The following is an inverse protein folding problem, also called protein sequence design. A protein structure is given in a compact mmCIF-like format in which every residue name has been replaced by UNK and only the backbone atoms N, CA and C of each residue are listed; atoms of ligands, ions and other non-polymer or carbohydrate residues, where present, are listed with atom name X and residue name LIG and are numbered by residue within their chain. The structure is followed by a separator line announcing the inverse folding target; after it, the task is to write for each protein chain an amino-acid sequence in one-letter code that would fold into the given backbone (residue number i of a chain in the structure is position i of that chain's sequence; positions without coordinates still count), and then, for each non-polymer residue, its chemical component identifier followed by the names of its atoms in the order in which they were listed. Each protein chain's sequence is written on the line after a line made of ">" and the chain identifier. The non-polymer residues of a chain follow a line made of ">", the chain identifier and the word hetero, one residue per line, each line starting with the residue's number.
data_IF_499479692918
#
_entry.id   IF_499479692918
#
_cell.length_a   1.000
_cell.length_b   1.000
_cell.length_c   1.000
_cell.angle_alpha   90.00
_cell.angle_beta   90.00
_cell.angle_gamma   90.00
#
_symmetry.space_group_name_H-M   'P 1'
#
loop_
_entity.id
_entity.type
_entity.pdbx_description
1 polymer ?
#
# COMPACT_ATOMS: atom_id res chain seq x y z
N UNK A 1 -22.71 -2.83 37.82
CA UNK A 1 -22.69 -4.51 37.04
C UNK A 1 -23.11 -4.10 36.33
N UNK A 2 -21.53 -5.00 35.61
CA UNK A 2 -21.64 -5.43 34.28
C UNK A 2 -20.84 -5.55 33.52
N UNK A 3 -19.97 -6.51 33.87
CA UNK A 3 -18.48 -7.10 33.79
C UNK A 3 -18.16 -7.59 32.20
N UNK A 4 -17.80 -6.89 31.71
CA UNK A 4 -16.85 -6.96 30.62
C UNK A 4 -15.62 -7.59 30.22
N UNK A 5 -15.81 -9.14 29.91
CA UNK A 5 -14.77 -10.13 30.21
C UNK A 5 -13.59 -9.83 29.36
N UNK A 6 -12.64 -9.07 29.62
CA UNK A 6 -11.53 -9.07 28.87
C UNK A 6 -10.94 -10.97 28.43
N UNK A 7 -11.80 -11.20 27.16
CA UNK A 7 -10.71 -12.24 26.97
C UNK A 7 -9.16 -11.82 26.61
N UNK A 8 -8.28 -12.13 27.60
CA UNK A 8 -6.93 -12.11 27.41
C UNK A 8 -6.53 -13.21 26.36
N UNK A 9 -6.30 -12.96 25.09
CA UNK A 9 -5.52 -14.04 24.33
C UNK A 9 -4.11 -14.60 24.58
N UNK A 10 -3.67 -14.88 25.86
CA UNK A 10 -2.80 -15.33 26.69
C UNK A 10 -2.66 -17.01 26.27
N UNK A 11 -2.58 -16.84 24.72
CA UNK A 11 -2.77 -18.98 24.71
C UNK A 11 -1.34 -18.74 23.53
N UNK A 12 -1.00 -17.94 22.62
CA UNK A 12 0.18 -18.64 21.87
C UNK A 12 1.95 -18.62 22.68
N UNK A 13 1.41 -19.65 23.10
CA UNK A 13 2.83 -20.15 23.79
C UNK A 13 3.79 -20.66 22.74
N UNK A 14 4.98 -19.77 22.65
CA UNK A 14 5.71 -20.05 22.07
C UNK A 14 6.47 -21.10 22.00
N UNK A 15 6.30 -22.17 20.68
CA UNK A 15 6.71 -23.33 20.57
C UNK A 15 8.47 -23.74 21.04
N UNK A 16 8.96 -22.87 21.19
CA UNK A 16 10.33 -22.89 22.22
C UNK A 16 10.89 -23.31 23.67
N UNK A 17 9.74 -23.37 23.85
CA UNK A 17 9.76 -24.00 25.52
C UNK A 17 10.51 -25.39 26.23
N UNK A 18 10.80 -26.05 24.78
CA UNK A 18 11.60 -27.24 24.96
C UNK A 18 12.76 -27.62 23.61
N UNK A 19 12.94 -26.20 23.07
CA UNK A 19 13.26 -26.60 21.45
C UNK A 19 14.74 -27.63 21.53
N UNK A 20 14.72 -27.92 20.50
CA UNK A 20 16.16 -29.26 20.28
C UNK A 20 17.75 -28.43 20.86
N UNK A 21 17.37 -26.89 20.83
CA UNK A 21 18.71 -26.03 21.19
C UNK A 21 18.83 -26.55 22.54
N UNK A 22 17.83 -26.50 23.36
CA UNK A 22 18.36 -26.87 24.88
C UNK A 22 18.94 -28.35 25.06
N UNK A 23 18.70 -29.41 24.17
CA UNK A 23 18.99 -30.56 23.99
C UNK A 23 20.78 -30.66 23.79
N UNK A 24 20.88 -30.29 23.40
CA UNK A 24 22.41 -30.21 22.24
C UNK A 24 23.32 -28.90 23.48
N UNK A 25 23.06 -28.33 24.26
CA UNK A 25 23.47 -27.77 25.70
C UNK A 25 23.78 -28.73 26.31
N UNK A 26 22.58 -29.16 27.20
CA UNK A 26 22.42 -30.92 27.91
C UNK A 26 23.57 -31.65 27.27
N UNK A 27 24.02 -31.95 25.93
CA UNK A 27 24.86 -32.61 25.67
C UNK A 27 26.26 -32.38 25.69
N UNK A 28 26.58 -30.91 25.11
CA UNK A 28 27.78 -30.57 25.16
C UNK A 28 28.52 -30.54 26.46
N UNK A 29 27.37 -30.18 27.54
CA UNK A 29 27.89 -30.02 29.27
C UNK A 29 28.10 -31.25 29.71
N UNK A 30 27.63 -32.56 29.23
CA UNK A 30 27.44 -34.03 29.40
C UNK A 30 28.84 -34.45 28.68
N UNK A 31 29.07 -34.24 27.54
CA UNK A 31 30.61 -34.32 27.24
C UNK A 31 31.83 -33.72 28.57
N UNK A 32 32.24 -32.79 28.61
CA UNK A 32 32.76 -32.47 29.13
C UNK A 32 32.89 -32.39 30.80
N UNK A 33 31.55 -32.91 31.54
CA UNK A 33 31.73 -34.00 32.46
C UNK A 33 32.52 -35.80 32.32
N UNK A 34 32.11 -35.84 31.57
CA UNK A 34 32.28 -37.22 31.31
C UNK A 34 33.92 -37.20 30.85
N UNK A 35 34.33 -35.96 30.13
CA UNK A 35 35.88 -35.78 30.03
C UNK A 35 36.70 -35.74 31.31
N UNK A 36 35.76 -34.78 32.23
CA UNK A 36 36.34 -34.37 33.74
C UNK A 36 36.61 -35.64 34.33
N UNK A 37 35.71 -36.55 34.02
CA UNK A 37 35.48 -38.01 35.05
C UNK A 37 36.63 -38.76 34.34
N UNK A 38 36.83 -38.70 33.03
CA UNK A 38 38.06 -39.91 32.67
C UNK A 38 39.61 -39.38 33.11
N UNK A 39 39.56 -37.76 33.10
CA UNK A 39 40.72 -37.06 33.91
C UNK A 39 40.76 -37.64 35.05
N UNK A 40 39.77 -37.54 36.13
CA UNK A 40 39.84 -37.46 37.44
C UNK A 40 40.25 -38.96 37.81
N UNK A 41 40.21 -39.86 36.68
CA UNK A 41 40.39 -41.58 36.79
C UNK A 41 41.87 -41.90 36.54
N UNK A 42 42.42 -41.15 35.72
CA UNK A 42 43.30 -41.14 35.06
C UNK A 42 44.94 -40.58 35.15
N UNK A 43 44.63 -39.84 35.59
CA UNK A 43 45.82 -38.91 35.06
C UNK A 43 46.81 -38.25 36.44
N UNK A 44 46.24 -39.34 37.72
CA UNK A 44 48.05 -39.48 38.74
C UNK A 44 48.29 -38.08 38.84
N UNK A 45 50.05 -37.83 38.66
CA UNK A 45 50.39 -36.82 38.86
C UNK A 45 50.24 -36.01 38.51
N UNK A 46 49.76 -35.63 37.11
CA UNK A 46 49.16 -34.58 35.99
C UNK A 46 47.81 -34.31 35.88
N UNK A 47 46.85 -34.37 36.58
CA UNK A 47 45.73 -34.42 37.04
C UNK A 47 45.37 -32.98 37.32
N UNK A 48 45.98 -32.05 37.82
CA UNK A 48 45.68 -30.68 37.65
C UNK A 48 46.23 -30.13 36.24
N UNK A 49 47.01 -30.14 35.72
CA UNK A 49 47.47 -29.49 34.58
C UNK A 49 46.46 -30.33 33.43
N UNK A 50 46.37 -31.20 33.37
CA UNK A 50 44.91 -31.73 32.34
C UNK A 50 43.35 -31.27 32.40
N UNK A 51 43.32 -31.17 33.93
CA UNK A 51 41.86 -30.67 34.41
C UNK A 51 41.99 -28.89 33.68
N UNK A 52 43.03 -28.35 34.49
CA UNK A 52 43.29 -26.59 33.71
C UNK A 52 43.40 -26.77 32.04
N UNK A 53 43.95 -27.74 31.12
CA UNK A 53 43.68 -27.84 30.31
C UNK A 53 42.15 -27.89 28.75
N UNK A 54 41.72 -28.69 29.88
CA UNK A 54 40.09 -28.90 29.38
C UNK A 54 39.17 -27.57 30.00
N UNK A 55 39.42 -27.12 30.78
CA UNK A 55 38.62 -25.48 31.43
C UNK A 55 39.34 -24.70 30.51
N UNK A 56 40.39 -24.72 30.08
CA UNK A 56 41.10 -23.73 29.16
C UNK A 56 39.99 -23.92 27.88
N UNK A 57 40.14 -25.40 27.18
CA UNK A 57 39.34 -25.54 26.03
C UNK A 57 37.94 -25.00 26.49
N UNK A 58 37.09 -25.35 27.24
CA UNK A 58 35.77 -25.33 27.56
C UNK A 58 35.54 -23.52 27.66
N UNK A 59 36.22 -22.58 27.97
CA UNK A 59 36.39 -21.43 27.86
C UNK A 59 36.58 -21.00 26.66
N UNK A 60 37.69 -21.43 25.80
CA UNK A 60 37.66 -21.11 24.61
C UNK A 60 36.51 -21.80 23.80
N UNK A 61 35.78 -22.77 23.28
CA UNK A 61 34.68 -22.60 22.84
C UNK A 61 33.55 -22.25 23.74
N UNK A 62 33.67 -21.31 24.75
CA UNK A 62 32.34 -20.45 25.19
C UNK A 62 32.23 -19.22 24.68
N UNK A 63 33.71 -18.59 24.38
CA UNK A 63 34.00 -17.80 23.45
C UNK A 63 34.04 -17.79 22.27
N UNK A 64 34.32 -18.56 21.85
CA UNK A 64 33.79 -18.81 20.09
C UNK A 64 32.33 -18.57 19.64
N UNK A 65 31.90 -19.14 20.89
CA UNK A 65 30.24 -19.30 20.72
C UNK A 65 29.29 -18.08 20.83
N UNK A 66 29.99 -17.37 21.90
CA UNK A 66 29.70 -16.10 22.61
C UNK A 66 29.93 -14.88 21.24
N UNK A 67 31.26 -15.46 21.07
CA UNK A 67 31.73 -14.55 19.53
C UNK A 67 30.73 -14.73 17.94
N UNK A 68 30.24 -15.94 18.09
CA UNK A 68 29.25 -16.25 16.64
C UNK A 68 27.90 -16.22 17.19
N UNK A 69 27.35 -15.88 18.34
CA UNK A 69 26.23 -15.24 18.75
C UNK A 69 26.04 -14.03 18.72
N UNK A 70 27.30 -13.10 18.80
CA UNK A 70 27.51 -11.53 19.07
C UNK A 70 26.98 -10.77 17.21
N UNK A 71 28.19 -12.32 16.37
CA UNK A 71 27.94 -11.88 15.08
C UNK A 71 26.27 -12.10 14.67
N UNK A 72 25.58 -13.18 15.23
CA UNK A 72 24.42 -13.49 14.52
C UNK A 72 23.74 -12.12 14.80
N UNK A 73 23.63 -11.64 15.74
CA UNK A 73 22.61 -10.86 16.49
C UNK A 73 23.03 -9.51 15.76
N UNK A 74 24.42 -9.04 15.78
CA UNK A 74 24.27 -7.80 14.94
C UNK A 74 24.33 -7.53 13.72
N UNK A 75 23.96 -9.24 12.51
CA UNK A 75 23.54 -9.20 11.27
C UNK A 75 21.68 -9.38 11.29
N UNK A 76 21.36 -9.57 12.39
CA UNK A 76 19.91 -9.40 12.79
C UNK A 76 19.76 -8.00 12.98
N UNK A 77 20.57 -7.38 13.57
CA UNK A 77 19.89 -5.73 13.60
C UNK A 77 20.24 -4.92 12.20
N UNK A 78 21.24 -5.59 11.77
CA UNK A 78 21.33 -4.90 10.36
C UNK A 78 20.35 -5.30 9.75
N UNK A 79 19.88 -6.21 9.42
CA UNK A 79 18.76 -7.09 8.67
C UNK A 79 17.37 -6.13 8.91
N UNK A 80 16.81 -5.83 9.89
CA UNK A 80 16.10 -5.14 10.85
C UNK A 80 16.21 -4.03 10.25
N UNK A 81 17.12 -3.40 10.65
CA UNK A 81 16.92 -1.49 10.41
C UNK A 81 17.04 -1.43 8.80
N UNK A 82 17.75 -2.64 7.75
CA UNK A 82 17.72 -2.22 6.76
C UNK A 82 15.91 -2.62 5.85
N UNK A 83 15.34 -3.65 6.86
CA UNK A 83 13.82 -3.61 6.69
C UNK A 83 12.47 -2.63 6.81
N UNK A 84 12.79 -2.04 8.41
CA UNK A 84 12.30 -0.78 8.83
C UNK A 84 12.66 0.35 7.77
N UNK A 85 13.73 0.11 7.31
CA UNK A 85 13.85 1.58 6.15
C UNK A 85 13.41 1.28 4.82
N UNK A 86 13.09 0.50 3.84
CA UNK A 86 12.65 -0.09 2.57
C UNK A 86 11.69 0.03 2.98
N UNK A 87 10.63 -0.86 4.31
CA UNK A 87 9.19 0.16 4.16
C UNK A 87 8.89 0.88 4.85
N UNK A 88 9.50 1.96 5.77
CA UNK A 88 9.36 2.94 5.82
C UNK A 88 9.55 4.26 4.28
N UNK A 89 10.45 3.73 2.94
CA UNK A 89 10.11 4.09 2.24
C UNK A 89 9.36 3.86 1.22
N UNK A 90 8.64 2.65 1.13
CA UNK A 90 7.85 2.38 0.45
C UNK A 90 6.01 3.24 1.00
N UNK A 91 6.32 3.28 2.37
CA UNK A 91 4.88 3.85 2.81
C UNK A 91 5.58 5.44 2.92
N UNK A 92 6.57 6.03 2.40
CA UNK A 92 6.51 7.33 2.49
C UNK A 92 5.59 7.43 0.59
N UNK A 93 6.74 6.73 -0.11
CA UNK A 93 5.75 6.79 -1.04
C UNK A 93 3.88 6.77 -1.72
N UNK A 94 3.62 5.87 -1.17
CA UNK A 94 2.35 5.47 -1.06
C UNK A 94 1.22 6.98 -0.39
N UNK A 95 2.28 7.26 0.86
CA UNK A 95 1.66 8.47 1.21
C UNK A 95 1.51 9.82 0.59
N UNK A 96 2.52 9.61 -0.80
CA UNK A 96 3.00 10.74 -1.82
C UNK A 96 2.19 10.59 -2.68
N UNK A 97 1.77 9.57 -3.03
CA UNK A 97 1.16 9.10 -4.18
C UNK A 97 -0.84 9.35 -3.90
N UNK A 98 -1.02 9.04 -2.79
CA UNK A 98 -2.45 9.19 -1.69
C UNK A 98 -2.69 11.01 -1.84
N UNK A 99 -1.70 11.62 -1.80
CA UNK A 99 -1.95 13.16 -1.20
C UNK A 99 -1.92 13.65 -2.67
N UNK A 100 -1.20 12.82 -3.83
CA UNK A 100 -1.99 13.64 -5.34
C UNK A 100 -2.85 13.49 -5.44
N UNK A 101 -3.28 12.14 -5.21
CA UNK A 101 -4.56 11.40 -5.48
C UNK A 101 -5.75 12.42 -4.74
N UNK A 102 -5.76 12.43 -3.59
CA UNK A 102 -6.65 13.50 -2.62
C UNK A 102 -6.32 15.09 -3.17
N UNK A 103 -5.67 15.79 -3.60
CA UNK A 103 -5.72 17.03 -4.02
C UNK A 103 -6.08 17.05 -5.17
N UNK A 104 -6.38 15.66 -6.24
CA UNK A 104 -6.95 15.83 -7.66
C UNK A 104 -8.28 15.72 -7.68
N UNK A 105 -8.91 14.72 -6.37
CA UNK A 105 -10.48 14.55 -5.76
C UNK A 105 -10.83 15.91 -5.48
N UNK A 106 -10.44 16.93 -4.91
CA UNK A 106 -10.47 18.00 -3.90
C UNK A 106 -10.62 19.13 -5.34
N UNK A 107 -9.86 19.08 -6.38
CA UNK A 107 -9.74 19.97 -7.64
C UNK A 107 -11.48 19.47 -8.17
N UNK A 108 -11.31 18.16 -8.41
CA UNK A 108 -12.35 17.93 -9.10
C UNK A 108 -13.63 18.34 -8.64
N UNK A 109 -14.24 18.07 -7.27
CA UNK A 109 -14.96 18.13 -6.56
C UNK A 109 -15.45 20.19 -6.58
N UNK A 110 -14.05 20.85 -6.54
CA UNK A 110 -14.32 22.41 -6.44
C UNK A 110 -15.09 23.24 -7.81
N UNK A 111 -14.74 21.86 -8.84
CA UNK A 111 -14.98 22.58 -10.69
C UNK A 111 -16.65 21.54 -10.36
N UNK A 112 -17.02 20.91 -10.14
CA UNK A 112 -18.46 20.46 -9.78
C UNK A 112 -18.91 21.54 -8.92
N UNK A 113 -18.88 21.37 -7.90
CA UNK A 113 -19.10 22.75 -6.78
C UNK A 113 -19.78 24.10 -7.80
N UNK A 114 -18.54 24.64 -8.50
CA UNK A 114 -18.62 25.60 -9.12
C UNK A 114 -19.75 25.72 -10.37
N UNK A 115 -19.75 24.75 -11.19
CA UNK A 115 -20.53 24.21 -12.32
C UNK A 115 -22.18 24.07 -11.70
N UNK A 116 -22.08 23.41 -10.69
CA UNK A 116 -23.58 23.63 -9.42
C UNK A 116 -23.97 24.50 -8.95
N UNK A 117 -23.41 25.61 -8.17
CA UNK A 117 -23.59 27.41 -8.06
C UNK A 117 -23.75 28.13 -9.63
N UNK A 118 -23.18 27.80 -10.79
CA UNK A 118 -23.56 28.38 -12.22
C UNK A 118 -25.42 28.17 -12.30
N UNK A 119 -25.55 26.70 -12.11
CA UNK A 119 -26.72 26.22 -12.80
C UNK A 119 -27.61 26.64 -11.79
N UNK A 120 -27.58 26.80 -10.37
CA UNK A 120 -28.26 27.18 -9.41
C UNK A 120 -28.88 28.47 -9.78
N UNK A 121 -27.79 29.64 -10.08
CA UNK A 121 -27.77 30.84 -10.57
C UNK A 121 -28.83 31.05 -12.11
N UNK A 122 -28.44 30.41 -12.72
CA UNK A 122 -29.21 29.90 -14.07
C UNK A 122 -30.80 29.77 -14.27
N UNK A 123 -30.94 29.11 -13.29
CA UNK A 123 -32.93 28.32 -12.29
C UNK A 123 -32.95 29.35 -12.23
N UNK A 124 -32.11 30.72 -11.09
CA UNK A 124 -32.73 31.49 -10.60
C UNK A 124 -33.01 33.10 -11.35
N UNK A 125 -32.21 32.75 -12.43
CA UNK A 125 -32.71 33.71 -13.54
C UNK A 125 -33.94 33.36 -14.70
N UNK A 126 -34.32 32.50 -14.59
CA UNK A 126 -35.10 31.39 -15.67
C UNK A 126 -36.72 32.11 -14.69
N UNK A 127 -36.73 31.72 -13.31
CA UNK A 127 -37.58 31.87 -12.55
C UNK A 127 -37.61 33.11 -12.15
N UNK A 128 -36.71 34.37 -12.21
CA UNK A 128 -37.14 35.99 -11.67
C UNK A 128 -37.25 36.64 -12.53
N UNK A 129 -36.63 36.22 -13.84
CA UNK A 129 -36.50 37.20 -14.74
C UNK A 129 -37.02 36.63 -16.34
N UNK A 130 -37.39 36.03 -16.80
CA UNK A 130 -37.91 34.79 -17.35
C UNK A 130 -36.73 35.15 -18.67
N UNK A 131 -35.12 34.78 -18.34
CA UNK A 131 -34.34 35.07 -18.83
C UNK A 131 -33.19 34.38 -19.20
N UNK A 132 -32.62 33.49 -20.04
CA UNK A 132 -31.60 32.33 -20.05
C UNK A 132 -30.75 32.63 -20.59
N UNK A 133 -29.87 33.84 -20.53
CA UNK A 133 -28.30 33.66 -20.73
C UNK A 133 -27.43 33.49 -19.80
N UNK A 134 -26.26 32.66 -20.15
CA UNK A 134 -25.48 32.09 -19.53
C UNK A 134 -24.55 33.54 -19.25
N UNK A 135 -24.84 34.09 -19.74
CA UNK A 135 -23.57 35.40 -19.63
C UNK A 135 -23.26 35.55 -18.01
N UNK A 136 -22.01 35.60 -17.95
CA UNK A 136 -21.40 35.44 -16.64
C UNK A 136 -21.23 34.39 -15.88
N UNK A 137 -21.92 33.19 -16.36
CA UNK A 137 -21.54 31.40 -15.79
C UNK A 137 -20.79 30.67 -16.68
N UNK A 138 -20.07 30.59 -16.03
CA UNK A 138 -18.66 29.34 -16.41
C UNK A 138 -18.74 27.70 -15.88
N UNK A 139 -19.31 26.87 -16.95
CA UNK A 139 -19.20 25.70 -16.66
C UNK A 139 -17.88 25.35 -16.94
N UNK A 140 -17.44 24.19 -15.89
CA UNK A 140 -16.34 23.46 -16.48
C UNK A 140 -16.25 22.27 -17.96
N UNK A 141 -15.42 22.34 -18.89
CA UNK A 141 -16.02 21.22 -19.99
C UNK A 141 -15.44 19.63 -19.42
N UNK A 142 -15.96 18.99 -19.86
CA UNK A 142 -15.81 17.80 -19.03
C UNK A 142 -14.63 16.85 -20.09
N UNK A 143 -13.65 16.70 -19.42
CA UNK A 143 -12.44 16.59 -20.25
C UNK A 143 -12.69 14.62 -20.14
N UNK A 144 -11.51 14.19 -21.18
CA UNK A 144 -11.59 12.92 -21.55
C UNK A 144 -10.80 12.42 -19.80
N UNK A 145 -10.28 12.55 -19.02
CA UNK A 145 -9.64 12.86 -17.58
C UNK A 145 -10.65 12.55 -16.57
N UNK A 146 -11.89 13.15 -17.00
CA UNK A 146 -12.59 13.10 -15.77
C UNK A 146 -13.92 12.25 -16.37
N UNK A 147 -13.86 11.27 -16.90
CA UNK A 147 -14.40 10.02 -17.79
C UNK A 147 -13.44 8.93 -17.49
N UNK A 148 -12.69 8.86 -17.53
CA UNK A 148 -11.51 7.79 -17.54
C UNK A 148 -10.45 7.55 -16.93
N UNK A 149 -10.93 8.50 -16.33
CA UNK A 149 -9.41 9.16 -14.75
C UNK A 149 -8.64 9.72 -15.52
N UNK A 150 -6.99 9.95 -14.66
CA UNK A 150 -6.09 10.09 -14.93
C UNK A 150 -5.47 9.10 -15.75
N UNK A 151 -4.87 9.19 -16.68
CA UNK A 151 -4.00 8.25 -18.17
C UNK A 151 -3.13 8.16 -17.71
N UNK A 152 -2.69 7.38 -16.55
CA UNK A 152 -1.80 6.35 -16.55
C UNK A 152 -1.90 5.29 -17.19
N UNK A 153 -1.57 5.25 -17.94
CA UNK A 153 -0.49 4.09 -18.84
C UNK A 153 0.37 3.93 -18.16
N UNK A 154 0.91 2.95 -16.98
CA UNK A 154 2.46 2.32 -17.13
C UNK A 154 3.04 2.81 -18.01
N UNK A 155 3.64 3.41 -18.71
CA UNK A 155 4.46 3.36 -19.72
C UNK A 155 5.48 2.68 -18.87
N UNK A 156 5.59 1.16 -18.76
CA UNK A 156 7.41 0.32 -18.05
C UNK A 156 8.19 1.11 -18.90
N UNK A 157 9.25 1.71 -18.35
CA UNK A 157 10.73 2.06 -19.19
C UNK A 157 10.96 0.92 -19.45
N UNK A 158 11.08 0.86 -21.09
CA UNK A 158 12.25 -0.40 -21.66
C UNK A 158 13.29 0.39 -21.45
N UNK A 159 14.05 0.29 -20.16
CA UNK A 159 15.32 0.66 -20.12
C UNK A 159 16.21 -0.95 -19.59
N UNK A 160 16.60 -1.10 -20.30
CA UNK A 160 17.34 -2.24 -20.44
C UNK A 160 18.33 -2.14 -19.12
N UNK A 161 18.98 -0.90 -19.35
CA UNK A 161 19.87 -0.62 -18.25
C UNK A 161 19.66 -0.76 -16.82
N UNK A 162 18.55 -0.71 -16.63
CA UNK A 162 18.21 -0.53 -14.97
C UNK A 162 18.24 -1.93 -14.11
N UNK A 163 17.93 -2.99 -15.53
CA UNK A 163 18.08 -4.47 -15.09
C UNK A 163 19.00 -4.65 -14.94
N UNK A 164 20.20 -4.61 -15.91
CA UNK A 164 21.81 -4.67 -15.75
C UNK A 164 22.18 -4.04 -14.78
N UNK A 165 22.08 -2.85 -14.19
CA UNK A 165 22.53 -2.10 -13.15
C UNK A 165 22.40 -3.36 -11.90
N UNK A 166 21.10 -3.45 -11.25
CA UNK A 166 20.64 -4.13 -10.30
C UNK A 166 21.38 -5.48 -10.74
N UNK A 167 21.21 -6.60 -11.92
CA UNK A 167 21.97 -7.70 -11.89
C UNK A 167 23.77 -7.94 -11.25
N UNK A 168 24.09 -6.84 -12.04
CA UNK A 168 25.62 -6.86 -11.99
C UNK A 168 26.46 -6.41 -10.72
N UNK A 169 25.49 -5.47 -9.84
CA UNK A 169 25.43 -5.69 -8.14
C UNK A 169 25.11 -6.88 -7.15
N UNK A 170 24.15 -7.00 -7.81
CA UNK A 170 23.79 -8.56 -7.26
C UNK A 170 24.74 -9.68 -7.39
N UNK A 171 25.43 -9.79 -8.45
CA UNK A 171 26.27 -11.09 -8.85
C UNK A 171 27.57 -10.76 -8.33
N UNK A 172 28.31 -9.72 -8.22
CA UNK A 172 29.40 -9.34 -6.97
C UNK A 172 29.38 -9.44 -5.85
N UNK A 173 28.10 -9.47 -5.14
CA UNK A 173 28.10 -9.61 -4.08
C UNK A 173 28.14 -11.22 -3.09
N UNK A 174 27.73 -11.79 -4.10
CA UNK A 174 27.24 -13.54 -4.08
C UNK A 174 28.93 -14.16 -4.19
N UNK A 175 29.49 -13.81 -5.03
CA UNK A 175 30.91 -14.67 -5.42
C UNK A 175 31.64 -14.39 -4.64
N UNK A 176 31.99 -14.01 -3.28
CA UNK A 176 32.43 -13.79 -2.26
C UNK A 176 32.62 -14.50 -1.11
N UNK A 177 31.42 -15.64 -1.11
CA UNK A 177 30.93 -16.26 0.41
C UNK A 177 30.97 -17.67 0.34
N UNK A 178 31.58 -18.70 -0.83
CA UNK A 178 31.24 -19.68 -1.28
C UNK A 178 32.70 -20.55 -1.12
N UNK A 179 33.79 -20.39 -0.32
CA UNK A 179 34.74 -21.77 -0.62
C UNK A 179 34.57 -21.97 1.02
N UNK A 180 33.53 -23.07 1.53
CA UNK A 180 33.61 -23.81 2.64
C UNK A 180 32.42 -24.34 2.81
N UNK A 181 32.18 -25.70 2.96
CA UNK A 181 31.14 -26.26 3.23
C UNK A 181 30.46 -27.03 1.54
N UNK A 182 30.68 -27.56 1.13
CA UNK A 182 30.60 -28.41 0.20
C UNK A 182 29.52 -29.90 1.33
N UNK A 183 28.03 -30.21 0.94
CA UNK A 183 27.36 -31.16 1.07
C UNK A 183 25.84 -31.52 1.69
N UNK A 184 25.52 -30.16 1.56
CA UNK A 184 23.96 -29.79 1.31
C UNK A 184 23.14 -29.71 0.11
N UNK A 185 23.93 -28.85 -0.62
CA UNK A 185 22.74 -28.07 -2.12
C UNK A 185 23.05 -29.11 -2.91
N UNK A 186 22.14 -30.35 -3.16
CA UNK A 186 21.72 -30.53 -4.18
C UNK A 186 20.07 -30.11 -4.21
N UNK A 187 19.58 -29.78 -3.24
CA UNK A 187 18.12 -29.66 -4.17
C UNK A 187 17.83 -27.88 -4.47
N UNK A 188 19.04 -27.23 -3.82
CA UNK A 188 18.64 -25.89 -4.76
C UNK A 188 19.11 -25.59 -5.93
N UNK A 189 19.84 -26.08 -6.62
CA UNK A 189 20.13 -26.58 -8.46
C UNK A 189 18.92 -26.97 -9.12
N UNK A 190 18.19 -28.03 -8.67
CA UNK A 190 17.02 -28.20 -9.19
C UNK A 190 16.25 -27.10 -9.90
N UNK A 191 15.57 -26.35 -8.64
CA UNK A 191 14.99 -25.30 -7.98
C UNK A 191 15.41 -23.85 -9.30
N UNK A 192 16.59 -23.78 -9.12
CA UNK A 192 17.22 -22.83 -10.21
C UNK A 192 17.35 -23.28 -11.92
N UNK A 193 17.00 -24.57 -12.03
CA UNK A 193 17.16 -25.10 -13.47
C UNK A 193 15.80 -24.89 -14.02
N UNK A 194 14.78 -25.51 -12.92
CA UNK A 194 13.22 -25.26 -13.04
C UNK A 194 13.04 -24.01 -13.46
N UNK A 195 12.97 -22.76 -12.47
CA UNK A 195 12.77 -21.07 -12.59
C UNK A 195 13.24 -20.77 -13.84
N UNK A 196 14.89 -21.57 -14.09
CA UNK A 196 15.06 -20.84 -15.91
C UNK A 196 14.35 -21.81 -16.95
N UNK A 197 13.66 -22.78 -16.99
CA UNK A 197 13.25 -23.29 -17.78
C UNK A 197 11.99 -22.84 -18.05
N UNK A 198 11.21 -22.74 -17.45
CA UNK A 198 10.07 -21.46 -17.03
C UNK A 198 10.18 -19.86 -17.62
N UNK A 199 11.50 -19.73 -17.36
CA UNK A 199 11.51 -17.98 -18.28
C UNK A 199 11.89 -18.43 -19.42
N UNK A 200 12.35 -19.71 -19.72
CA UNK A 200 12.45 -19.85 -21.34
C UNK A 200 11.18 -20.05 -22.38
N UNK A 201 10.44 -20.53 -21.34
CA UNK A 201 8.94 -21.15 -22.16
C UNK A 201 8.03 -19.60 -21.73
N UNK A 202 7.92 -18.87 -21.42
CA UNK A 202 7.55 -17.35 -20.83
C UNK A 202 8.10 -16.43 -22.14
N UNK A 203 9.24 -16.83 -21.58
CA UNK A 203 9.81 -15.82 -22.73
C UNK A 203 9.74 -16.05 -24.71
N UNK A 204 9.36 -17.53 -24.82
CA UNK A 204 8.70 -18.15 -26.29
C UNK A 204 7.66 -18.06 -26.21
N UNK A 205 6.54 -17.80 -25.04
CA UNK A 205 4.93 -17.31 -25.57
C UNK A 205 5.08 -15.69 -25.50
N UNK A 206 5.42 -15.08 -25.00
CA UNK A 206 6.05 -13.54 -24.80
C UNK A 206 5.96 -13.29 -26.28
N UNK A 207 7.20 -14.10 -26.99
CA UNK A 207 7.45 -13.98 -28.46
C UNK A 207 6.40 -14.17 -29.39
N UNK A 208 5.55 -14.94 -29.07
CA UNK A 208 4.61 -15.88 -30.14
C UNK A 208 3.27 -14.73 -29.89
N UNK A 209 3.12 -14.27 -28.61
CA UNK A 209 1.90 -13.18 -28.89
C UNK A 209 2.21 -11.86 -29.07
N UNK A 210 3.63 -11.33 -29.07
CA UNK A 210 3.93 -10.23 -29.78
C UNK A 210 3.93 -10.35 -31.38
N UNK A 211 4.02 -11.32 -31.88
CA UNK A 211 4.27 -11.85 -33.65
C UNK A 211 2.27 -11.82 -33.85
N UNK A 212 1.40 -12.28 -33.13
CA UNK A 212 -0.15 -12.40 -32.82
C UNK A 212 -0.29 -11.08 -32.96
N UNK A 213 -0.09 -10.10 -32.00
CA UNK A 213 -0.42 -8.73 -31.83
C UNK A 213 -0.07 -7.93 -33.54
N UNK A 214 1.16 -7.92 -33.92
CA UNK A 214 1.71 -7.79 -34.95
C UNK A 214 0.93 -7.88 -36.03
N UNK A 215 0.42 -9.55 -36.27
CA UNK A 215 -0.86 -9.74 -37.50
C UNK A 215 -2.02 -8.98 -37.38
N UNK A 216 -2.68 -9.35 -36.00
CA UNK A 216 -4.08 -8.33 -35.88
C UNK A 216 -3.87 -6.74 -36.02
N UNK A 217 -3.06 -6.24 -35.57
CA UNK A 217 -2.30 -4.60 -36.18
C UNK A 217 -2.93 -4.77 -37.64
N UNK A 218 -1.95 -5.50 -38.44
CA UNK A 218 -2.25 -5.21 -40.19
C UNK A 218 -3.30 -5.44 -40.13
N UNK A 219 -4.02 -6.87 -39.86
CA UNK A 219 -5.61 -6.87 -40.12
C UNK A 219 -6.90 -5.64 -39.83
N UNK A 220 -6.24 -5.15 -38.81
CA UNK A 220 -7.10 -3.99 -38.29
C UNK A 220 -6.63 -2.70 -39.18
N UNK A 221 -5.71 -2.42 -39.67
CA UNK A 221 -5.42 -1.65 -40.44
C UNK A 221 -5.73 -1.95 -41.94
N UNK A 222 -6.15 -3.09 -42.64
CA UNK A 222 -6.76 -3.35 -43.77
C UNK A 222 -7.94 -3.01 -43.43
N UNK A 223 -9.02 -3.36 -42.19
CA UNK A 223 -9.96 -2.98 -42.13
C UNK A 223 -10.42 -1.67 -41.99
N UNK A 224 -9.61 -0.76 -41.52
CA UNK A 224 -9.78 0.57 -41.25
C UNK A 224 -9.81 1.58 -43.36
N UNK A 225 -8.97 0.15 -43.42
CA UNK A 225 -8.42 0.98 -45.66
C UNK A 225 -10.08 0.71 -46.34
N UNK A 226 -10.91 -0.84 -45.23
CA UNK A 226 -11.84 -1.27 -46.50
C UNK A 226 -13.31 -0.24 -45.70
N UNK A 227 -13.27 -0.19 -44.54
CA UNK A 227 -13.95 0.79 -44.26
C UNK A 227 -13.96 2.40 -44.94
N UNK A 228 -12.92 3.05 -45.04
CA UNK A 228 -13.04 4.24 -45.64
C UNK A 228 -13.21 4.33 -46.99
N UNK A 229 -12.67 3.34 -48.19
CA UNK A 229 -13.22 3.25 -49.45
C UNK A 229 -14.64 2.72 -49.27
N UNK A 230 -15.25 2.11 -48.39
CA UNK A 230 -16.78 2.13 -48.40
C UNK A 230 -17.42 3.17 -47.83
N UNK A 231 -16.87 3.89 -46.86
CA UNK A 231 -17.57 5.83 -46.71
C UNK A 231 -17.44 6.31 -48.22
N UNK A 232 -16.47 5.86 -48.85
CA UNK A 232 -16.55 6.89 -50.13
C UNK A 232 -17.05 6.39 -50.80
N UNK A 233 -17.64 4.62 -51.17
CA UNK A 233 -18.59 4.38 -52.12
C UNK A 233 -19.74 5.35 -51.80
N UNK A 234 -20.12 4.92 -50.50
CA UNK A 234 -21.72 5.47 -49.99
C UNK A 234 -21.72 6.50 -50.10
N UNK A 235 -20.89 7.89 -50.25
CA UNK A 235 -20.37 9.25 -50.06
C UNK A 235 -20.78 9.12 -52.00
N UNK A 236 -20.53 8.48 -52.63
CA UNK A 236 -20.33 8.65 -54.27
C UNK A 236 -21.64 8.12 -54.54
N UNK A 237 -22.76 7.20 -53.69
CA UNK A 237 -23.92 6.63 -54.14
C UNK A 237 -25.28 7.63 -53.93
N UNK A 238 -24.93 8.90 -53.18
CA UNK A 238 -26.22 9.79 -52.76
C UNK A 238 -26.70 10.83 -53.79
N UNK A 239 -26.62 10.10 -55.43
CA UNK A 239 -27.33 10.60 -56.17
C UNK A 239 -28.71 9.91 -56.15
N UNK A 240 -29.25 9.06 -55.23
CA UNK A 240 -30.53 8.62 -55.46
C UNK A 240 -31.48 8.99 -53.84
N UNK A 241 -31.18 9.97 -53.11
CA UNK A 241 -31.86 10.42 -52.11
C UNK A 241 -33.50 10.73 -52.93
N UNK A 242 -34.06 9.71 -52.72
CA UNK A 242 -36.04 9.83 -53.43
C UNK A 242 -36.38 11.09 -52.80
N UNK A 243 -36.80 12.00 -53.41
CA UNK A 243 -36.74 13.42 -52.74
C UNK A 243 -39.05 12.72 -51.82
N UNK A 244 -38.63 12.32 -50.76
CA UNK A 244 -39.73 12.71 -49.88
C UNK A 244 -40.11 14.05 -49.52
N UNK A 245 -40.64 14.60 -50.59
CA UNK A 245 -41.89 15.78 -50.27
C UNK A 245 -41.66 16.11 -48.78
N UNK A 246 -41.48 17.02 -48.24
CA UNK A 246 -41.24 17.26 -46.76
C UNK A 246 -42.89 17.71 -46.62
N UNK A 247 -44.25 17.61 -47.11
CA UNK A 247 -45.42 17.49 -46.59
C UNK A 247 -46.30 16.53 -45.59
N UNK A 248 -45.59 15.05 -45.70
CA UNK A 248 -46.04 14.30 -44.67
C UNK A 248 -45.65 13.87 -43.36
N UNK A 249 -44.57 14.84 -43.07
CA UNK A 249 -43.99 15.04 -42.11
C UNK A 249 -45.08 15.96 -40.80
N UNK A 250 -45.62 17.41 -41.56
CA UNK A 250 -46.60 17.86 -41.01
C UNK A 250 -47.80 17.32 -40.49
N UNK A 251 -48.46 16.36 -40.78
CA UNK A 251 -49.60 15.51 -41.42
C UNK A 251 -49.76 14.82 -39.44
N UNK A 252 -49.11 14.10 -39.35
CA UNK A 252 -48.61 13.41 -38.60
C UNK A 252 -48.40 13.97 -36.79
N UNK A 253 -48.49 15.32 -36.80
CA UNK A 253 -48.09 16.23 -35.46
C UNK A 253 -49.69 16.58 -35.38
N UNK A 254 -50.39 16.98 -36.08
CA UNK A 254 -51.77 17.81 -35.84
C UNK A 254 -52.91 17.13 -35.25
N UNK A 255 -52.71 15.66 -34.87
CA UNK A 255 -54.00 14.91 -35.00
C UNK A 255 -53.86 14.83 -33.50
N UNK A 256 -53.50 15.41 -32.37
CA UNK A 256 -53.18 14.31 -30.89
C UNK A 256 -53.91 15.84 -29.86
N UNK A 257 -54.38 16.76 -30.47
CA UNK A 257 -54.75 17.89 -30.15
C UNK A 257 -55.95 19.17 -30.26
N UNK A 258 -56.92 18.10 -30.06
CA UNK A 258 -58.39 18.99 -30.70
C UNK A 258 -59.17 18.19 -29.86
N UNK A 259 -59.26 18.20 -28.50
CA UNK A 259 -60.38 17.27 -27.93
C UNK A 259 -61.17 18.84 -27.02
N UNK A 260 -62.54 18.76 -27.63
CA UNK A 260 -63.23 19.38 -26.89
C UNK A 260 -64.31 19.88 -27.82
N UNK A 261 -65.70 18.81 -27.99
CA UNK A 261 -67.09 19.04 -28.20
C UNK A 261 -67.88 17.80 -28.14
N UNK A 262 -68.95 17.76 -27.84
CA UNK A 262 -69.95 17.00 -27.28
C UNK A 262 -70.65 16.63 -28.42
N UNK A 263 -71.21 15.31 -28.88
CA UNK A 263 -72.38 14.64 -29.86
C UNK A 263 -72.10 13.07 -29.98
N UNK A 264 -72.46 12.21 -29.36
CA UNK A 264 -74.04 12.00 -29.70
C UNK A 264 -74.20 11.00 -30.87
N UNK A 265 -74.31 9.52 -30.51
CA UNK A 265 -74.81 8.49 -31.18
C UNK A 265 -73.93 8.29 -32.50
N UNK A 266 -73.37 7.56 -32.70
CA UNK A 266 -72.11 7.31 -33.84
C UNK A 266 -72.32 5.55 -33.60
N UNK A 267 -73.00 4.47 -34.88
CA UNK A 267 -72.67 2.68 -34.60
C UNK A 267 -71.81 2.13 -34.31
N UNK A 268 -71.95 1.18 -34.20
CA UNK A 268 -70.80 -0.09 -34.00
C UNK A 268 -69.44 -0.09 -34.60
N UNK A 269 -68.62 0.78 -34.56
CA UNK A 269 -67.45 0.88 -35.36
C UNK A 269 -66.88 -0.72 -35.24
N UNK A 270 -66.54 -1.54 -36.08
CA UNK A 270 -65.72 -2.86 -35.48
C UNK A 270 -64.43 -2.35 -35.15
N UNK A 271 -64.60 -2.19 -33.89
CA UNK A 271 -63.02 -2.30 -33.08
C UNK A 271 -62.90 -4.01 -33.05
N UNK A 272 -61.39 -4.42 -32.87
CA UNK A 272 -60.46 -5.03 -32.52
C UNK A 272 -59.75 -5.97 -33.75
N UNK A 273 -58.44 -5.00 -33.55
CA UNK A 273 -57.61 -5.73 -34.56
C UNK A 273 -56.07 -4.78 -33.86
N UNK A 274 -56.29 -3.58 -33.72
CA UNK A 274 -55.10 -3.21 -32.83
C UNK A 274 -54.59 -3.48 -31.17
N UNK A 275 -55.25 -3.56 -30.68
CA UNK A 275 -55.52 -3.69 -28.91
C UNK A 275 -54.59 -4.89 -28.23
N UNK A 276 -54.48 -6.15 -29.41
CA UNK A 276 -53.85 -7.10 -29.00
C UNK A 276 -52.45 -7.07 -29.04
N UNK A 277 -51.59 -5.93 -29.88
CA UNK A 277 -50.67 -5.56 -30.41
C UNK A 277 -50.03 -4.77 -29.17
N UNK A 278 -50.42 -3.92 -28.47
CA UNK A 278 -50.40 -3.51 -27.40
C UNK A 278 -50.23 -3.70 -26.18
N UNK A 279 -51.52 -4.94 -25.60
CA UNK A 279 -51.12 -5.70 -24.67
C UNK A 279 -50.01 -6.61 -24.71
N UNK A 280 -49.07 -7.17 -26.00
CA UNK A 280 -48.36 -7.65 -25.79
C UNK A 280 -46.83 -6.90 -25.58
N UNK A 281 -47.25 -5.16 -26.08
CA UNK A 281 -45.46 -4.36 -25.73
C UNK A 281 -46.30 -4.54 -24.45
N UNK A 282 -46.95 -4.46 -23.76
CA UNK A 282 -46.68 -3.65 -22.02
C UNK A 282 -46.58 -5.31 -21.39
N UNK A 283 -46.93 -6.18 -21.41
CA UNK A 283 -46.64 -7.93 -21.37
C UNK A 283 -44.85 -7.90 -21.49
N UNK A 284 -44.36 -7.40 -22.63
CA UNK A 284 -42.72 -7.50 -22.54
C UNK A 284 -41.89 -6.39 -22.11
N UNK A 285 -42.53 -5.19 -21.69
CA UNK A 285 -42.43 -4.28 -21.08
C UNK A 285 -42.30 -4.80 -19.24
N UNK A 286 -43.08 -5.59 -19.21
CA UNK A 286 -43.32 -5.40 -17.83
C UNK A 286 -42.44 -7.18 -17.33
N UNK A 287 -42.26 -7.63 -18.77
CA UNK A 287 -41.57 -8.90 -18.75
C UNK A 287 -39.95 -8.05 -18.13
N UNK A 288 -39.50 -7.47 -19.65
CA UNK A 288 -38.38 -6.65 -19.12
C UNK A 288 -37.76 -6.01 -17.86
N UNK A 289 -39.00 -4.96 -17.14
CA UNK A 289 -38.70 -4.70 -15.74
C UNK A 289 -39.06 -6.03 -14.58
N UNK A 290 -39.55 -7.08 -14.54
CA UNK A 290 -39.01 -7.90 -13.57
C UNK A 290 -37.63 -8.45 -13.65
N UNK A 291 -37.17 -8.76 -15.55
CA UNK A 291 -36.25 -9.28 -15.39
C UNK A 291 -34.84 -8.26 -15.01
N UNK A 292 -35.31 -7.20 -15.07
CA UNK A 292 -34.44 -6.29 -14.80
C UNK A 292 -33.98 -5.59 -12.95
N UNK A 293 -35.22 -6.88 -12.14
CA UNK A 293 -35.23 -7.14 -10.97
C UNK A 293 -34.16 -7.79 -10.22
N UNK A 294 -33.83 -8.44 -11.13
CA UNK A 294 -32.59 -9.81 -10.42
C UNK A 294 -31.54 -8.98 -10.48
N UNK A 295 -31.08 -7.90 -11.59
CA UNK A 295 -29.90 -6.85 -11.74
C UNK A 295 -29.81 -6.17 -10.22
N UNK A 296 -31.10 -5.50 -9.78
CA UNK A 296 -30.97 -4.67 -8.93
C UNK A 296 -31.10 -5.22 -7.78
N UNK A 297 -31.64 -6.66 -7.47
CA UNK A 297 -30.93 -7.47 -6.42
C UNK A 297 -29.61 -7.86 -6.47
N UNK A 298 -28.83 -8.10 -7.04
CA UNK A 298 -27.54 -7.95 -7.30
C UNK A 298 -26.78 -6.95 -7.07
N UNK A 299 -27.11 -5.84 -7.83
CA UNK A 299 -26.41 -4.42 -7.39
C UNK A 299 -26.93 -4.24 -5.46
N UNK A 300 -27.73 -4.74 -4.76
CA UNK A 300 -28.11 -4.24 -3.42
C UNK A 300 -27.12 -5.46 -2.93
N UNK A 301 -27.00 -6.71 -2.78
CA UNK A 301 -25.72 -7.90 -2.33
C UNK A 301 -24.65 -7.50 -2.54
N UNK A 302 -24.16 -6.68 -3.82
CA UNK A 302 -22.41 -6.02 -3.73
C UNK A 302 -22.67 -5.15 -3.12
N UNK A 303 -23.50 -3.78 -2.94
CA UNK A 303 -23.41 -2.77 -1.96
C UNK A 303 -23.48 -3.31 -0.55
N UNK A 304 -24.22 -4.27 0.17
CA UNK A 304 -23.88 -4.79 1.44
C UNK A 304 -22.95 -5.28 1.42
N UNK A 305 -22.21 -6.21 0.61
CA UNK A 305 -20.74 -6.87 0.50
C UNK A 305 -19.35 -5.60 0.71
N UNK A 306 -19.80 -4.56 0.32
CA UNK A 306 -18.75 -3.60 -0.39
C UNK A 306 -18.91 -2.82 1.12
N UNK A 307 -20.14 -2.18 1.85
CA UNK A 307 -20.04 -1.68 3.09
C UNK A 307 -19.92 -2.37 4.19
N UNK A 308 -19.71 -3.77 3.93
CA UNK A 308 -18.89 -4.82 4.89
C UNK A 308 -17.56 -4.87 4.88
N UNK A 309 -16.98 -5.06 3.90
CA UNK A 309 -15.43 -4.53 2.75
C UNK A 309 -15.02 -2.93 3.84
N UNK A 310 -15.62 -2.09 3.72
CA UNK A 310 -15.34 -0.79 4.08
C UNK A 310 -15.27 -1.00 5.81
N UNK A 311 -16.08 -1.47 6.30
CA UNK A 311 -16.00 -1.81 8.04
C UNK A 311 -15.22 -2.15 8.40
N UNK A 312 -14.59 -3.36 7.69
CA UNK A 312 -13.39 -4.51 8.22
C UNK A 312 -12.15 -3.57 7.84
N UNK A 313 -11.94 -2.56 6.89
CA UNK A 313 -10.81 -1.93 6.79
C UNK A 313 -10.86 -0.79 7.77
N UNK A 314 -11.63 0.19 8.08
CA UNK A 314 -11.87 1.01 9.30
C UNK A 314 -11.40 0.33 10.72
N UNK A 315 -11.69 -1.18 10.64
CA UNK A 315 -11.45 -1.79 11.94
C UNK A 315 -9.85 -2.31 11.79
N UNK A 316 -9.51 -2.29 10.67
CA UNK A 316 -8.00 -2.37 10.51
C UNK A 316 -6.94 -1.02 10.72
N UNK A 317 -8.03 -0.01 10.20
CA UNK A 317 -7.27 1.28 10.10
C UNK A 317 -7.01 1.66 11.67
N UNK A 318 -8.05 1.31 12.83
CA UNK A 318 -8.32 1.60 13.99
C UNK A 318 -7.42 0.81 15.20
N UNK A 319 -7.34 -0.36 14.73
CA UNK A 319 -6.29 -1.16 15.36
C UNK A 319 -4.86 -0.75 14.94
N UNK A 320 -4.36 -0.66 13.67
CA UNK A 320 -3.06 0.05 13.22
C UNK A 320 -2.52 1.40 14.01
N UNK A 321 -4.44 2.53 14.00
CA UNK A 321 -3.53 3.39 15.12
C UNK A 321 -3.40 3.30 16.34
N UNK A 322 -4.08 2.43 17.20
CA UNK A 322 -3.55 2.38 18.29
C UNK A 322 -2.39 1.54 18.36
N UNK A 323 -1.90 0.69 17.43
CA UNK A 323 -0.29 0.32 17.19
C UNK A 323 0.29 1.21 17.26
N UNK A 324 0.72 2.43 16.32
CA UNK A 324 1.21 3.19 16.43
C UNK A 324 1.53 4.03 17.64
N UNK A 325 0.19 4.16 18.29
CA UNK A 325 -0.07 4.93 19.87
C UNK A 325 0.85 4.45 20.61
N UNK A 326 0.90 2.92 20.71
CA UNK A 326 1.46 2.16 21.76
C UNK A 326 3.33 2.25 21.44
N UNK A 327 3.79 2.30 20.10
CA UNK A 327 4.95 2.39 20.05
C UNK A 327 5.23 3.42 19.65
N UNK A 328 5.00 4.66 19.90
CA UNK A 328 5.14 6.15 20.06
C UNK A 328 5.48 5.87 21.98
N UNK A 329 4.42 5.40 22.70
CA UNK A 329 4.42 6.02 24.25
C UNK A 329 6.15 4.73 24.56
N UNK A 330 6.41 3.69 24.10
CA UNK A 330 7.19 2.37 23.90
C UNK A 330 8.53 3.80 23.68
N UNK A 331 8.46 4.50 22.77
CA UNK A 331 9.70 5.22 22.37
C UNK A 331 10.13 5.95 23.18
N UNK A 332 9.37 6.79 23.97
CA UNK A 332 9.45 7.75 24.85
C UNK A 332 9.30 7.25 25.83
N UNK A 333 9.18 6.50 26.95
CA UNK A 333 9.84 5.20 28.01
C UNK A 333 11.40 5.10 27.57
N UNK A 334 11.76 4.26 26.38
CA UNK A 334 12.92 4.46 26.35
C UNK A 334 13.84 5.41 26.05
N UNK A 335 13.81 6.57 25.72
CA UNK A 335 14.17 7.84 25.64
C UNK A 335 14.38 8.62 27.18
N UNK A 336 13.40 8.33 27.89
CA UNK A 336 13.11 8.93 29.27
C UNK A 336 14.28 8.33 30.01
N UNK A 337 14.57 6.34 29.73
CA UNK A 337 15.54 5.61 30.46
C UNK A 337 16.83 6.34 29.91
N UNK A 338 17.11 5.94 28.28
CA UNK A 338 18.21 6.98 28.15
C UNK A 338 18.89 8.27 29.01
N UNK A 339 17.58 8.76 28.79
CA UNK A 339 18.04 10.55 29.38
C UNK A 339 18.49 10.25 30.91
N UNK A 340 18.03 9.71 31.76
CA UNK A 340 18.19 9.15 32.78
C UNK A 340 19.63 8.66 33.32
N UNK A 341 19.90 7.27 32.82
CA UNK A 341 21.31 6.78 32.49
C UNK A 341 22.61 7.76 32.56
N UNK A 342 21.65 8.60 30.87
CA UNK A 342 22.99 9.59 30.92
C UNK A 342 22.95 10.49 32.19
N UNK A 343 22.03 10.80 33.13
CA UNK A 343 22.23 11.77 33.99
C UNK A 343 22.57 11.32 35.31
N UNK A 344 22.65 9.82 35.20
CA UNK A 344 23.78 9.00 36.92
C UNK A 344 24.43 9.09 36.23
N UNK A 345 25.69 8.75 34.54
CA UNK A 345 26.78 8.77 34.35
C UNK A 345 27.33 10.38 34.56
N UNK A 346 26.97 11.30 34.51
CA UNK A 346 27.28 12.53 34.76
C UNK A 346 27.56 12.91 35.70
N UNK A 347 26.41 12.46 36.59
CA UNK A 347 27.13 12.74 38.58
C UNK A 347 27.46 11.72 38.74
N UNK A 348 28.39 10.48 38.47
CA UNK A 348 29.15 9.35 38.82
C UNK A 348 30.41 10.19 38.21
N UNK A 349 30.57 10.48 36.92
CA UNK A 349 31.67 11.56 36.53
C UNK A 349 32.11 12.59 37.19
N UNK A 350 30.96 13.83 37.41
CA UNK A 350 31.73 14.85 38.85
C UNK A 350 31.93 14.38 39.88
N UNK A 351 31.08 13.55 40.13
CA UNK A 351 32.32 12.43 41.78
C UNK A 351 33.30 12.27 41.47
N UNK A 352 33.13 11.42 41.06
CA UNK A 352 34.92 10.98 40.56
C UNK A 352 36.20 11.69 40.36
N UNK A 353 35.56 13.30 39.56
CA UNK A 353 36.70 14.37 39.43
C UNK A 353 36.59 15.16 40.85
N UNK A 354 35.82 15.20 41.53
CA UNK A 354 35.37 15.69 42.33
C UNK A 354 36.94 15.11 43.80
N UNK A 355 36.94 13.79 43.96
CA UNK A 355 37.30 12.40 44.69
C UNK A 355 38.83 12.54 44.33
N UNK A 356 39.38 13.31 42.88
CA UNK A 356 40.59 13.11 42.56
C UNK A 356 41.55 14.20 42.71
N UNK A 357 40.44 15.19 42.60
CA UNK A 357 40.93 16.77 43.06
C UNK A 357 41.82 17.56 44.03
N UNK A 358 41.73 17.03 45.12
CA UNK A 358 42.59 16.93 46.34
C UNK A 358 43.77 16.51 46.86
N UNK A 359 44.83 15.81 45.94
CA UNK A 359 45.78 14.89 46.21
C UNK A 359 46.82 15.57 45.18
N UNK A 360 46.91 16.30 44.22
CA UNK A 360 48.44 17.42 43.52
C UNK A 360 48.45 18.65 44.54
N UNK A 361 48.85 19.09 45.36
CA UNK A 361 49.74 19.57 45.91
C UNK A 361 51.31 19.29 46.20
N UNK A 362 52.00 17.89 45.43
CA UNK A 362 53.19 17.47 45.28
C UNK A 362 53.56 17.22 43.68
N UNK A 363 54.68 18.56 43.84
CA UNK A 363 55.29 18.91 43.35
C UNK A 363 56.02 18.55 41.79
N UNK A 364 55.95 19.63 40.97
CA UNK A 364 56.61 19.27 39.77
C UNK A 364 58.12 18.70 40.00
N UNK A 365 58.21 17.85 39.17
CA UNK A 365 60.02 17.61 38.40
C UNK A 365 59.99 15.83 37.98
N UNK A 366 60.89 15.83 37.06
CA UNK A 366 60.92 14.77 36.52
C UNK A 366 59.74 13.77 35.90
N UNK A 367 59.96 13.79 34.47
CA UNK A 367 60.90 13.59 33.47
C UNK A 367 61.28 12.10 33.14
N UNK A 368 60.06 11.36 32.56
CA UNK A 368 60.23 10.19 31.91
C UNK A 368 59.05 9.95 30.53
N UNK A 369 59.57 10.27 29.50
CA UNK A 369 59.24 9.18 28.55
C UNK A 369 58.48 7.83 28.37
N UNK A 370 57.38 7.92 27.89
CA UNK A 370 56.55 6.46 27.31
C UNK A 370 55.47 6.75 26.05
N UNK A 371 55.94 5.71 25.66
CA UNK A 371 54.80 5.64 24.17
C UNK A 371 53.41 5.96 24.40
N UNK A 372 52.25 6.74 23.66
CA UNK A 372 51.45 6.75 23.21
C UNK A 372 51.41 7.90 21.96
N UNK A 373 51.15 7.74 21.07
CA UNK A 373 49.62 7.19 20.06
C UNK A 373 49.73 6.89 19.07
N UNK A 374 49.72 6.05 18.52
CA UNK A 374 48.87 5.62 17.13
C UNK A 374 47.76 5.31 17.07
N UNK A 375 46.55 5.93 16.21
CA UNK A 375 45.93 5.24 15.59
C UNK A 375 44.42 6.32 16.39
N UNK A 376 44.31 7.19 16.15
CA UNK A 376 42.61 7.27 15.66
C UNK A 376 42.48 8.51 14.57
N UNK A 377 42.27 7.93 13.32
CA UNK A 377 42.32 8.72 12.01
C UNK A 377 41.11 9.43 12.68
N UNK A 378 40.75 10.95 12.74
CA UNK A 378 39.49 11.24 12.54
C UNK A 378 38.73 11.12 11.52
N UNK A 379 37.90 10.37 12.07
CA UNK A 379 36.50 10.99 10.83
C UNK A 379 35.94 11.88 10.70
N UNK A 380 35.63 12.50 9.78
CA UNK A 380 34.89 13.87 9.77
C UNK A 380 33.78 13.53 10.21
N UNK A 381 33.05 14.51 11.38
CA UNK A 381 31.80 14.92 11.45
C UNK A 381 31.06 15.56 10.89
N UNK A 382 30.68 14.36 10.04
CA UNK A 382 29.07 14.71 9.16
C UNK A 382 28.95 15.57 9.84
N UNK A 383 28.71 16.72 9.33
CA UNK A 383 27.68 18.02 9.57
C UNK A 383 26.42 17.41 9.90
N UNK A 384 25.59 17.45 10.69
CA UNK A 384 24.53 16.84 10.93
C UNK A 384 23.69 17.72 10.63
N UNK A 385 22.81 17.38 9.22
CA UNK A 385 21.71 18.18 8.64
C UNK A 385 20.88 18.48 9.86
N UNK A 386 20.71 19.47 10.01
CA UNK A 386 19.35 19.83 10.40
C UNK A 386 18.27 19.71 9.92
N UNK A 387 17.69 18.90 10.49
CA UNK A 387 16.15 18.47 9.63
C UNK A 387 15.44 19.42 10.00
N UNK A 388 14.85 19.91 8.89
CA UNK A 388 13.72 21.23 9.21
C UNK A 388 13.01 20.28 10.01
N UNK A 389 12.04 21.18 11.09
CA UNK A 389 11.15 21.04 12.01
C UNK A 389 10.10 21.06 11.30
N UNK A 390 9.57 19.60 10.35
CA UNK A 390 8.45 19.14 9.92
C UNK A 390 7.30 19.74 11.24
N UNK A 391 7.13 20.99 11.33
CA UNK A 391 5.92 20.96 12.05
C UNK A 391 4.66 20.60 11.74
N UNK A 392 4.54 19.21 12.48
CA UNK A 392 3.13 18.24 11.81
C UNK A 392 2.06 18.94 12.93
N UNK A 393 1.78 20.20 12.31
CA UNK A 393 0.54 21.02 13.00
C UNK A 393 -0.31 19.91 12.97
N UNK A 394 -0.91 19.83 13.83
CA UNK A 394 -1.79 18.77 14.40
C UNK A 394 -3.16 19.23 15.00
N UNK A 395 -3.41 20.70 14.26
CA UNK A 395 -4.52 20.99 14.69
C UNK A 395 -5.76 20.90 13.33
N UNK A 396 -5.43 20.09 12.19
CA UNK A 396 -6.15 20.01 11.33
C UNK A 396 -7.46 18.92 11.26
N UNK A 397 -7.40 17.94 12.43
CA UNK A 397 -8.37 16.58 12.80
C UNK A 397 -9.37 16.98 13.32
N UNK A 398 -9.70 18.17 13.95
CA UNK A 398 -10.88 18.29 15.03
C UNK A 398 -11.57 19.70 14.45
N UNK A 399 -12.11 19.22 13.43
CA UNK A 399 -13.32 19.90 13.12
C UNK A 399 -14.54 19.36 12.80
N UNK A 400 -15.44 18.87 14.21
CA UNK A 400 -16.53 18.58 14.34
C UNK A 400 -17.54 18.67 13.11
N UNK A 401 -17.84 17.48 13.23
CA UNK A 401 -18.97 17.00 12.44
C UNK A 401 -20.07 16.93 13.96
N UNK A 402 -20.17 17.72 14.39
CA UNK A 402 -21.51 17.92 15.14
C UNK A 402 -22.68 18.14 14.77
N UNK A 403 -23.51 17.34 14.00
CA UNK A 403 -24.98 17.64 13.08
C UNK A 403 -25.87 17.27 14.25
N UNK A 404 -25.70 18.68 15.59
CA UNK A 404 -27.23 18.96 16.10
C UNK A 404 -28.48 19.06 15.16
N UNK A 405 -29.20 18.42 15.14
CA UNK A 405 -30.80 18.57 14.51
C UNK A 405 -31.04 19.27 15.52
N UNK A 406 -31.70 20.65 14.72
CA UNK A 406 -32.46 21.63 16.18
C UNK A 406 -33.90 21.06 15.23
N UNK A 407 -34.80 20.68 16.12
CA UNK A 407 -36.28 20.80 15.78
C UNK A 407 -37.22 22.04 15.89
N UNK A 408 -37.72 22.77 15.17
CA UNK A 408 -38.28 23.63 15.05
C UNK A 408 -39.28 23.61 15.89
N UNK A 409 -39.52 24.09 16.84
CA UNK A 409 -40.61 23.78 17.46
C UNK A 409 -41.42 25.52 16.84
N UNK A 410 -43.04 24.99 16.43
CA UNK A 410 -44.03 26.14 15.77
C UNK A 410 -43.96 26.68 17.28
N UNK A 411 -44.07 27.77 17.29
CA UNK A 411 -45.13 28.68 18.37
C UNK A 411 -45.71 29.56 17.35
N UNK A 412 -46.92 29.67 17.39
CA UNK A 412 -47.66 30.88 16.61
C UNK A 412 -47.98 32.51 17.38
N UNK A 413 -47.96 33.39 16.70
CA UNK A 413 -48.87 34.25 17.03
C UNK A 413 -49.52 34.71 15.57
#
# INVERSE_FOLDING_TARGET
>A
MDSNVIESDAGRACACETGPTLGVLNDVHRAYEERMDVINRTAGSQKLQKQVELFQSWVGDLVAQNGLLARTVEDLEIELTSRILSERRKYSEMVAEMRVEVSTLRRRLARKDSDLRGLLELLRRLREQDYCAIDNIHFNEVTQSDIFGPVTWLVIPQNRAFVDYVFISGRLHWSGATRGENERSNKGYDHVDELKQRIDILQKDNLSKEREIRKLNKDLQQYEHSLANLKKEVSRNDYHTTNVSGKDVAVMTDVCLSGSKECGDAEPVKEFGGLLSDAVRYHEQIQHMESSGDSVRALREMNVSLTDEVHALHRVCAALDEQCRVSALRSQFKEEIIREMRRQLRKAKAKLKEGLGDKSNFDAQSGARSYESLCVSQQPRRKRRELPDLDMNTDWICQNFDGSGDDGSFKGQ
#
